data_IF_463335639604
#
_entry.id   IF_463335639604
#
_cell.length_a   1.000
_cell.length_b   1.000
_cell.length_c   1.000
_cell.angle_alpha   90.00
_cell.angle_beta   90.00
_cell.angle_gamma   90.00
#
_symmetry.space_group_name_H-M   'P 1'
#
loop_
_entity.id
_entity.type
_entity.pdbx_description
1 polymer ?
#
# COMPACT_ATOMS: atom_id res chain seq x y z
N UNK A 1 -8.53 -11.22 -22.81
CA UNK A 1 -8.82 -12.03 -23.92
C UNK A 1 -10.34 -10.87 -24.78
N UNK A 2 -9.77 -11.10 -26.13
CA UNK A 2 -10.55 -10.63 -27.73
C UNK A 2 -11.15 -11.41 -27.90
N UNK A 3 -12.95 -10.91 -28.42
CA UNK A 3 -13.36 -12.14 -29.52
C UNK A 3 -14.09 -10.79 -29.95
N UNK A 4 -14.62 -11.92 -30.97
CA UNK A 4 -16.07 -11.63 -32.26
C UNK A 4 -16.78 -12.60 -31.88
N UNK A 5 -18.15 -12.32 -31.78
CA UNK A 5 -19.16 -12.95 -32.43
C UNK A 5 -19.84 -12.67 -33.31
N UNK A 6 -20.27 -13.59 -34.56
CA UNK A 6 -20.70 -13.84 -35.65
C UNK A 6 -22.11 -14.24 -35.40
N UNK A 7 -23.64 -13.40 -35.37
CA UNK A 7 -24.88 -13.58 -35.13
C UNK A 7 -25.78 -14.54 -35.88
N UNK A 8 -24.68 -14.61 -36.94
CA UNK A 8 -26.08 -15.62 -38.19
C UNK A 8 -24.98 -17.05 -38.32
N UNK A 9 -23.72 -17.12 -37.72
CA UNK A 9 -22.99 -18.33 -37.70
C UNK A 9 -23.42 -18.91 -36.38
N UNK A 10 -23.41 -18.18 -35.30
CA UNK A 10 -23.33 -18.14 -33.90
C UNK A 10 -21.66 -18.68 -33.35
N UNK A 11 -21.25 -18.31 -34.73
CA UNK A 11 -19.41 -18.42 -34.10
C UNK A 11 -19.52 -17.43 -33.01
N UNK A 12 -17.93 -17.71 -32.10
CA UNK A 12 -17.19 -17.11 -31.58
C UNK A 12 -15.94 -17.33 -31.56
N UNK A 13 -15.03 -16.27 -31.92
CA UNK A 13 -13.78 -16.23 -32.16
C UNK A 13 -12.73 -16.07 -30.45
N UNK A 14 -12.15 -16.21 -29.64
CA UNK A 14 -11.79 -15.32 -28.91
C UNK A 14 -10.74 -15.40 -29.10
N UNK A 15 -9.36 -14.56 -28.96
CA UNK A 15 -7.78 -14.51 -28.25
C UNK A 15 -7.68 -14.45 -27.50
N UNK A 16 -6.50 -14.73 -26.84
CA UNK A 16 -5.93 -14.29 -25.17
C UNK A 16 -4.73 -13.56 -25.43
N UNK A 17 -4.40 -12.50 -24.68
CA UNK A 17 -2.95 -12.08 -24.80
C UNK A 17 -1.92 -11.84 -23.38
N UNK A 18 -1.17 -12.39 -23.51
CA UNK A 18 -0.28 -12.01 -22.56
C UNK A 18 0.58 -11.44 -23.02
N UNK A 19 1.16 -10.11 -22.20
CA UNK A 19 1.84 -9.19 -22.20
C UNK A 19 2.06 -8.65 -23.75
N UNK A 20 0.90 -8.49 -24.34
CA UNK A 20 0.19 -7.89 -25.65
C UNK A 20 0.83 -8.81 -26.60
N UNK A 21 0.68 -10.35 -26.16
CA UNK A 21 1.52 -11.62 -27.26
C UNK A 21 0.17 -12.07 -27.34
N UNK A 22 -0.28 -12.64 -28.63
CA UNK A 22 -1.58 -13.33 -28.89
C UNK A 22 -0.73 -14.87 -28.68
N UNK A 23 -1.26 -15.50 -27.65
CA UNK A 23 -1.06 -16.62 -27.40
C UNK A 23 -1.36 -17.94 -27.21
N UNK A 24 -3.16 -17.24 -27.06
CA UNK A 24 -4.22 -18.73 -26.91
C UNK A 24 -5.57 -18.28 -27.75
N UNK A 25 -6.04 -19.05 -28.98
CA UNK A 25 -6.96 -18.88 -29.80
C UNK A 25 -7.98 -20.02 -29.18
N UNK A 26 -9.01 -19.35 -29.38
CA UNK A 26 -10.28 -20.17 -28.89
C UNK A 26 -11.52 -20.13 -30.21
N UNK A 27 -12.26 -20.83 -30.72
CA UNK A 27 -12.97 -21.03 -31.53
C UNK A 27 -14.25 -21.90 -31.17
N UNK A 28 -15.83 -20.99 -30.93
CA UNK A 28 -16.56 -21.32 -29.51
C UNK A 28 -17.80 -21.34 -30.97
N UNK A 29 -18.96 -21.76 -30.94
CA UNK A 29 -20.27 -21.92 -30.89
C UNK A 29 -21.06 -21.43 -30.02
N UNK A 30 -22.03 -20.70 -30.02
CA UNK A 30 -23.63 -20.74 -28.76
C UNK A 30 -24.24 -21.52 -29.34
N UNK A 31 -24.48 -22.58 -28.31
CA UNK A 31 -25.58 -23.49 -28.56
C UNK A 31 -26.46 -23.34 -27.31
N UNK A 32 -27.69 -23.34 -27.42
CA UNK A 32 -28.78 -23.71 -26.60
C UNK A 32 -28.98 -25.18 -26.24
N UNK A 33 -28.94 -25.80 -25.55
CA UNK A 33 -29.77 -27.36 -25.15
C UNK A 33 -31.00 -27.08 -24.90
N UNK A 34 -32.08 -27.49 -25.52
CA UNK A 34 -33.18 -27.59 -25.73
C UNK A 34 -34.07 -28.41 -24.62
N UNK A 35 -33.72 -29.35 -24.26
CA UNK A 35 -34.35 -29.64 -22.71
C UNK A 35 -34.48 -28.93 -21.42
N UNK A 36 -32.88 -28.39 -21.43
CA UNK A 36 -33.28 -27.16 -20.19
C UNK A 36 -33.03 -25.77 -20.41
N UNK A 37 -32.75 -25.36 -21.89
CA UNK A 37 -32.59 -23.64 -21.54
C UNK A 37 -31.22 -23.41 -21.80
N UNK A 38 -30.23 -24.46 -21.28
CA UNK A 38 -29.12 -23.80 -20.60
C UNK A 38 -28.01 -23.38 -22.24
N UNK A 39 -27.72 -22.22 -22.46
CA UNK A 39 -26.51 -21.88 -23.12
C UNK A 39 -25.51 -21.94 -22.47
N UNK A 40 -24.16 -22.26 -23.78
CA UNK A 40 -23.25 -23.22 -23.88
C UNK A 40 -22.80 -22.35 -24.90
N UNK A 41 -21.14 -22.00 -25.05
CA UNK A 41 -19.83 -21.82 -25.90
C UNK A 41 -19.26 -23.08 -25.81
N UNK A 42 -19.15 -23.85 -26.91
CA UNK A 42 -18.74 -24.76 -26.86
C UNK A 42 -17.73 -24.98 -28.05
N UNK A 43 -16.41 -25.37 -28.01
CA UNK A 43 -15.56 -25.43 -28.81
C UNK A 43 -14.53 -25.94 -28.91
N UNK A 44 -13.23 -25.11 -29.52
CA UNK A 44 -11.93 -25.52 -29.00
C UNK A 44 -11.09 -24.92 -28.68
N UNK A 45 -9.56 -24.49 -28.19
CA UNK A 45 -9.05 -23.90 -28.34
C UNK A 45 -7.32 -24.43 -28.84
N UNK A 46 -6.20 -23.51 -29.28
CA UNK A 46 -5.08 -23.84 -29.57
C UNK A 46 -3.99 -22.56 -29.31
N UNK A 47 -2.96 -23.14 -28.87
CA UNK A 47 -1.98 -22.13 -28.65
C UNK A 47 -1.71 -21.56 -29.83
N UNK A 48 -1.06 -20.23 -29.92
CA UNK A 48 -0.49 -19.64 -31.14
C UNK A 48 1.01 -19.78 -30.65
N UNK A 49 1.20 -19.94 -29.58
CA UNK A 49 2.99 -19.94 -29.65
C UNK A 49 3.19 -21.73 -30.05
N UNK A 50 3.13 -22.38 -29.55
CA UNK A 50 2.81 -24.06 -29.08
C UNK A 50 1.81 -24.37 -30.16
N UNK A 51 2.13 -25.04 -31.32
CA UNK A 51 1.52 -26.17 -32.14
C UNK A 51 0.76 -26.72 -31.47
N UNK A 52 1.00 -27.36 -30.50
CA UNK A 52 0.94 -28.73 -29.97
C UNK A 52 -0.02 -29.18 -28.82
N UNK A 53 -0.07 -27.40 -28.51
CA UNK A 53 -1.20 -27.20 -27.91
C UNK A 53 -2.76 -26.62 -28.10
N UNK A 54 -3.11 -28.07 -27.58
CA UNK A 54 -5.15 -27.97 -27.86
C UNK A 54 -5.75 -28.23 -27.16
N UNK A 55 -7.32 -28.04 -26.89
CA UNK A 55 -7.87 -28.89 -26.61
C UNK A 55 -9.39 -28.38 -26.33
N UNK A 56 -10.59 -28.94 -25.78
CA UNK A 56 -12.19 -28.57 -26.18
C UNK A 56 -12.01 -27.39 -25.08
N UNK A 57 -13.10 -26.32 -25.28
CA UNK A 57 -13.70 -25.51 -24.30
C UNK A 57 -15.00 -25.79 -24.55
N UNK A 58 -15.65 -25.43 -22.77
CA UNK A 58 -17.28 -25.14 -22.75
C UNK A 58 -16.98 -24.08 -21.70
N UNK A 59 -18.07 -23.27 -22.07
CA UNK A 59 -18.52 -22.21 -21.17
C UNK A 59 -19.95 -22.32 -21.06
N UNK A 60 -20.59 -22.29 -19.87
CA UNK A 60 -22.08 -21.89 -19.72
C UNK A 60 -22.50 -20.98 -19.62
N UNK A 61 -23.61 -20.20 -20.34
CA UNK A 61 -23.96 -19.15 -19.79
C UNK A 61 -24.74 -19.66 -18.18
N UNK A 62 -24.52 -19.41 -17.29
CA UNK A 62 -25.35 -19.30 -15.90
C UNK A 62 -26.52 -18.68 -15.99
N UNK A 63 -28.11 -18.93 -15.88
CA UNK A 63 -29.09 -18.27 -15.72
C UNK A 63 -28.70 -17.24 -14.30
N UNK A 64 -29.07 -15.81 -14.30
CA UNK A 64 -29.15 -15.14 -12.80
C UNK A 64 -30.39 -15.47 -12.13
N UNK A 65 -30.03 -16.72 -11.94
CA UNK A 65 -31.00 -17.29 -11.21
C UNK A 65 -30.29 -16.02 -9.43
N UNK A 66 -31.10 -14.86 -8.92
CA UNK A 66 -31.09 -14.38 -7.56
C UNK A 66 -30.97 -15.41 -6.57
N UNK A 67 -29.84 -15.34 -6.12
CA UNK A 67 -28.89 -16.73 -4.98
C UNK A 67 -28.64 -17.74 -5.16
N UNK A 68 -27.91 -17.97 -6.70
CA UNK A 68 -26.72 -18.36 -7.26
C UNK A 68 -25.73 -18.43 -7.00
N UNK A 69 -24.94 -16.65 -7.18
CA UNK A 69 -23.72 -16.30 -7.76
C UNK A 69 -24.07 -14.86 -6.70
N UNK A 70 -22.95 -14.11 -6.32
CA UNK A 70 -22.80 -12.94 -5.51
C UNK A 70 -21.27 -12.54 -5.97
N UNK A 71 -21.20 -11.23 -6.65
CA UNK A 71 -20.23 -10.78 -6.92
C UNK A 71 -19.78 -9.29 -6.65
N UNK A 72 -18.69 -9.05 -6.02
CA UNK A 72 -18.20 -7.70 -5.79
C UNK A 72 -17.21 -7.42 -5.33
N UNK A 73 -16.72 -6.69 -4.37
CA UNK A 73 -15.58 -6.01 -4.06
C UNK A 73 -15.66 -6.36 -2.44
N UNK A 74 -14.77 -6.96 -1.57
CA UNK A 74 -14.83 -7.20 -0.39
C UNK A 74 -14.25 -6.72 0.25
N UNK A 75 -14.55 -5.62 1.22
CA UNK A 75 -13.42 -4.83 1.91
C UNK A 75 -13.38 -4.92 3.65
N UNK A 76 -12.26 -5.44 4.14
CA UNK A 76 -11.92 -5.25 5.89
C UNK A 76 -10.62 -5.18 5.64
N UNK A 77 -10.34 -6.05 6.89
CA UNK A 77 -8.83 -6.23 6.95
C UNK A 77 -8.79 -7.60 8.04
N UNK A 78 -7.77 -7.68 8.01
CA UNK A 78 -6.55 -9.13 8.56
C UNK A 78 -5.77 -8.61 9.92
N UNK A 79 -6.48 -8.62 10.97
CA UNK A 79 -5.64 -8.29 12.30
C UNK A 79 -4.86 -9.67 12.71
N UNK A 80 -3.65 -9.58 13.00
CA UNK A 80 -3.03 -10.70 14.14
C UNK A 80 -3.48 -10.88 15.30
N UNK A 81 -3.33 -11.94 15.38
CA UNK A 81 -4.10 -12.13 17.39
C UNK A 81 -2.79 -11.44 18.24
N UNK A 82 -3.71 -10.81 19.11
CA UNK A 82 -3.09 -9.94 20.54
C UNK A 82 -1.60 -10.99 20.75
N UNK A 83 -1.29 -12.07 20.72
CA UNK A 83 -0.09 -12.93 21.38
C UNK A 83 1.11 -12.58 20.30
N UNK A 84 0.77 -12.27 19.38
CA UNK A 84 1.85 -11.78 18.19
C UNK A 84 2.10 -10.56 18.41
N UNK A 85 1.55 -9.40 19.11
CA UNK A 85 1.65 -8.07 19.65
C UNK A 85 3.35 -7.74 19.31
N UNK A 86 4.24 -8.55 19.95
CA UNK A 86 5.52 -8.57 20.08
C UNK A 86 6.16 -8.58 19.07
N UNK A 87 5.63 -9.27 17.66
CA UNK A 87 6.53 -9.02 16.61
C UNK A 87 5.99 -8.06 15.81
N UNK A 88 5.04 -7.39 15.92
CA UNK A 88 4.70 -5.68 15.24
C UNK A 88 4.19 -6.49 14.01
N UNK A 89 3.46 -7.53 14.12
CA UNK A 89 2.36 -7.63 12.51
C UNK A 89 1.50 -6.75 12.27
N UNK A 90 1.73 -6.29 10.98
CA UNK A 90 0.52 -4.93 10.49
C UNK A 90 -0.40 -5.71 10.46
N UNK A 91 -1.51 -4.42 10.60
CA UNK A 91 -2.79 -5.35 10.19
C UNK A 91 -3.17 -4.87 8.55
N UNK A 92 -3.46 -6.18 7.73
CA UNK A 92 -3.55 -6.47 6.45
C UNK A 92 -4.66 -5.91 5.84
N UNK A 93 -4.61 -4.94 5.11
CA UNK A 93 -5.91 -4.42 4.22
C UNK A 93 -6.71 -5.76 3.20
N UNK A 94 -7.76 -6.57 3.59
CA UNK A 94 -8.77 -7.13 2.88
C UNK A 94 -9.25 -6.21 1.51
N UNK A 95 -8.80 -6.26 0.56
CA UNK A 95 -9.53 -5.54 -0.31
C UNK A 95 -9.58 -7.15 -1.79
N UNK A 96 -10.33 -7.57 -2.08
CA UNK A 96 -11.09 -9.15 -2.97
C UNK A 96 -12.09 -8.36 -4.00
N UNK A 97 -11.54 -8.44 -5.01
CA UNK A 97 -12.75 -8.68 -6.56
C UNK A 97 -12.77 -9.97 -6.37
N UNK A 98 -13.82 -10.89 -6.09
CA UNK A 98 -14.51 -12.12 -5.69
C UNK A 98 -15.67 -12.40 -5.75
N UNK A 99 -15.56 -13.12 -6.66
CA UNK A 99 -17.20 -14.07 -6.75
C UNK A 99 -17.20 -15.31 -5.83
N UNK A 100 -18.64 -15.32 -4.91
CA UNK A 100 -19.20 -17.01 -4.67
C UNK A 100 -20.08 -17.47 -5.54
N UNK A 101 -20.02 -18.06 -5.75
CA UNK A 101 -21.27 -19.60 -6.46
C UNK A 101 -21.54 -20.26 -5.84
N UNK A 102 -22.81 -21.17 -6.26
CA UNK A 102 -23.25 -22.26 -5.19
C UNK A 102 -22.73 -23.27 -6.56
N UNK A 103 -22.31 -24.19 -6.08
CA UNK A 103 -22.02 -25.56 -6.26
C UNK A 103 -22.61 -26.57 -6.77
N UNK A 104 -23.70 -26.79 -4.99
CA UNK A 104 -24.87 -27.20 -5.28
C UNK A 104 -25.56 -27.20 -4.13
N UNK A 105 -26.48 -27.79 -3.50
CA UNK A 105 -27.37 -27.36 -2.43
C UNK A 105 -26.85 -26.88 -1.47
N UNK A 106 -25.57 -26.90 -1.03
CA UNK A 106 -24.91 -26.88 0.29
C UNK A 106 -23.60 -26.44 0.11
N UNK A 107 -23.14 -26.29 -0.98
CA UNK A 107 -21.39 -26.22 -1.21
C UNK A 107 -21.17 -24.76 -2.24
N UNK A 108 -20.53 -24.10 -1.76
CA UNK A 108 -20.21 -22.91 -2.17
C UNK A 108 -18.63 -22.60 -2.57
N UNK A 109 -18.82 -22.29 -3.71
CA UNK A 109 -17.39 -21.54 -3.98
C UNK A 109 -16.82 -20.49 -4.33
N UNK A 110 -15.60 -19.67 -4.15
CA UNK A 110 -15.43 -18.65 -3.87
C UNK A 110 -14.44 -18.19 -4.59
N UNK A 111 -14.15 -17.30 -5.79
CA UNK A 111 -12.66 -17.15 -6.32
C UNK A 111 -12.77 -15.93 -6.81
N UNK A 112 -11.34 -15.09 -7.06
CA UNK A 112 -10.93 -13.82 -6.78
C UNK A 112 -9.89 -13.53 -6.69
N UNK A 113 -9.68 -12.39 -7.04
CA UNK A 113 -7.95 -11.89 -6.71
C UNK A 113 -8.02 -10.46 -6.35
N UNK A 114 -6.97 -9.82 -5.93
CA UNK A 114 -6.55 -8.57 -5.36
C UNK A 114 -5.15 -8.07 -5.63
N UNK A 115 -5.14 -7.08 -4.92
CA UNK A 115 -3.57 -6.33 -4.77
C UNK A 115 -3.27 -5.72 -3.76
N UNK A 116 -2.63 -5.45 -2.95
CA UNK A 116 -2.23 -4.17 -1.88
C UNK A 116 -0.48 -3.98 -1.97
N UNK A 117 -0.41 -2.83 -1.46
CA UNK A 117 0.92 -1.92 -1.39
C UNK A 117 1.39 -2.71 -0.22
N UNK A 118 2.61 -3.74 -0.42
CA UNK A 118 3.31 -4.17 0.33
C UNK A 118 4.33 -4.34 -0.18
N UNK A 119 5.40 -3.00 0.13
CA UNK A 119 6.83 -2.98 -0.57
C UNK A 119 7.76 -3.27 0.17
N UNK A 120 7.21 -3.68 1.56
CA UNK A 120 8.48 -3.96 2.39
C UNK A 120 8.55 -5.67 2.14
N UNK A 121 7.28 -6.25 1.83
CA UNK A 121 7.38 -7.87 1.55
C UNK A 121 8.13 -8.47 0.91
N UNK A 122 8.28 -8.07 -0.40
CA UNK A 122 8.92 -8.57 -1.41
C UNK A 122 10.05 -7.56 -2.01
N UNK A 123 11.12 -7.53 -2.00
CA UNK A 123 12.15 -6.74 -2.47
C UNK A 123 11.60 -6.29 -4.33
N UNK A 124 11.75 -5.13 -4.75
CA UNK A 124 11.23 -4.71 -6.02
C UNK A 124 9.91 -5.03 -6.40
N UNK A 125 9.14 -5.16 -5.39
CA UNK A 125 7.61 -5.49 -5.60
C UNK A 125 7.20 -4.22 -4.65
N UNK A 126 6.50 -3.32 -5.01
CA UNK A 126 5.63 -2.17 -5.04
C UNK A 126 4.31 -2.95 -4.40
N UNK A 127 3.74 -3.73 -5.61
CA UNK A 127 2.40 -4.20 -4.87
C UNK A 127 2.06 -5.69 -4.83
N UNK A 128 1.80 -6.50 -4.46
CA UNK A 128 1.30 -7.85 -4.05
C UNK A 128 0.39 -8.20 -4.78
N UNK A 129 0.39 -8.97 -5.71
CA UNK A 129 -1.36 -9.43 -6.39
C UNK A 129 -0.98 -10.70 -6.25
N UNK A 130 -2.54 -11.49 -5.73
CA UNK A 130 -2.81 -12.47 -5.03
C UNK A 130 -4.35 -12.67 -5.91
N UNK A 131 -4.52 -14.62 -5.90
CA UNK A 131 -5.69 -15.05 -6.18
C UNK A 131 -5.86 -15.77 -4.82
N UNK A 132 -7.50 -15.12 -5.08
CA UNK A 132 -7.97 -16.45 -3.74
C UNK A 132 -8.65 -17.57 -4.97
N UNK A 133 -9.00 -18.74 -4.02
CA UNK A 133 -10.02 -19.74 -4.42
C UNK A 133 -9.72 -20.49 -2.83
N UNK A 134 -11.28 -20.78 -2.82
CA UNK A 134 -12.07 -21.33 -1.58
C UNK A 134 -13.49 -22.07 -1.95
N UNK A 135 -13.81 -22.94 -0.96
CA UNK A 135 -14.97 -23.61 -0.73
C UNK A 135 -15.23 -24.15 0.14
N UNK A 136 -16.50 -24.80 0.70
CA UNK A 136 -17.22 -24.50 1.95
C UNK A 136 -18.47 -24.46 1.94
N UNK A 137 -19.22 -23.99 3.32
CA UNK A 137 -20.37 -23.80 3.52
C UNK A 137 -20.47 -22.54 3.53
N UNK A 138 -22.19 -21.86 3.87
CA UNK A 138 -22.24 -20.35 4.17
C UNK A 138 -21.56 -20.30 5.64
N UNK A 139 -21.74 -21.39 6.37
CA UNK A 139 -21.22 -21.39 7.74
C UNK A 139 -19.72 -21.99 8.22
N UNK A 140 -18.79 -22.60 7.09
CA UNK A 140 -17.98 -23.02 7.14
C UNK A 140 -17.22 -23.01 5.81
N UNK A 141 -17.21 -21.78 5.55
CA UNK A 141 -16.08 -21.88 4.16
C UNK A 141 -14.66 -21.11 4.49
N UNK A 142 -13.72 -21.87 3.71
CA UNK A 142 -12.07 -22.20 3.58
C UNK A 142 -11.45 -21.52 1.97
N UNK A 143 -10.98 -20.47 2.63
CA UNK A 143 -10.44 -19.96 1.23
C UNK A 143 -9.17 -19.89 1.56
N UNK A 144 -8.17 -20.19 0.05
CA UNK A 144 -7.24 -20.07 0.44
C UNK A 144 -6.28 -18.57 -0.63
N UNK A 145 -5.83 -18.02 -0.27
CA UNK A 145 -4.93 -16.54 -0.70
C UNK A 145 -3.27 -17.14 -1.20
N UNK A 146 -3.40 -17.02 -2.69
CA UNK A 146 -1.96 -17.28 -3.12
C UNK A 146 -1.58 -16.19 -3.93
N UNK A 147 -0.25 -15.83 -3.35
CA UNK A 147 0.28 -14.68 -3.70
C UNK A 147 0.86 -14.93 -5.34
N UNK A 148 0.94 -14.15 -6.08
CA UNK A 148 1.75 -14.39 -7.65
C UNK A 148 3.11 -14.45 -7.29
N UNK A 149 3.64 -15.72 -8.19
CA UNK A 149 5.16 -15.69 -8.18
C UNK A 149 5.77 -15.79 -6.88
N UNK A 150 5.16 -16.59 -5.91
CA UNK A 150 5.69 -17.53 -5.07
C UNK A 150 5.03 -18.53 -4.61
N UNK A 151 5.19 -19.46 -3.65
CA UNK A 151 4.61 -20.58 -3.10
C UNK A 151 3.63 -20.33 -1.90
N UNK A 152 3.94 -19.11 -1.52
CA UNK A 152 3.11 -18.74 -0.26
C UNK A 152 1.66 -18.52 -0.16
N UNK A 153 1.13 -19.28 0.94
CA UNK A 153 -0.32 -18.97 0.83
C UNK A 153 -0.68 -18.69 2.37
N UNK A 154 -1.71 -18.03 1.96
CA UNK A 154 -2.43 -17.79 3.29
C UNK A 154 -4.15 -18.00 3.49
N UNK A 155 -4.45 -18.99 4.30
CA UNK A 155 -5.55 -19.41 4.26
C UNK A 155 -6.81 -18.31 5.14
N UNK A 156 -7.90 -18.43 4.77
CA UNK A 156 -8.98 -18.09 5.54
C UNK A 156 -9.78 -18.83 5.66
N UNK A 157 -10.14 -18.97 7.30
CA UNK A 157 -11.75 -19.80 7.71
C UNK A 157 -12.73 -19.34 8.15
N UNK A 158 -13.71 -19.25 8.20
CA UNK A 158 -14.97 -18.38 8.38
C UNK A 158 -16.43 -18.73 7.91
N UNK A 159 -17.57 -17.82 8.64
CA UNK A 159 -18.51 -17.89 8.03
C UNK A 159 -19.13 -16.61 7.44
N UNK A 160 -20.23 -16.99 6.30
CA UNK A 160 -20.76 -15.62 5.77
C UNK A 160 -21.70 -15.21 6.60
N UNK A 161 -21.79 -13.94 6.91
CA UNK A 161 -23.28 -13.36 7.76
C UNK A 161 -23.80 -12.29 6.82
N UNK A 162 -25.07 -12.83 6.27
CA UNK A 162 -25.70 -11.80 5.75
C UNK A 162 -26.90 -10.58 6.13
N UNK A 163 -26.75 -9.44 5.60
CA UNK A 163 -27.23 -8.39 6.63
C UNK A 163 -28.44 -7.83 6.29
N UNK A 164 -29.74 -7.37 6.67
CA UNK A 164 -30.83 -6.89 6.36
C UNK A 164 -30.56 -6.54 4.91
N UNK A 165 -29.65 -5.21 4.79
CA UNK A 165 -29.60 -5.20 3.41
C UNK A 165 -29.06 -6.16 2.08
N UNK A 166 -29.00 -7.19 2.13
CA UNK A 166 -28.69 -7.78 1.44
C UNK A 166 -27.46 -8.34 0.82
N UNK A 167 -26.47 -7.54 2.00
CA UNK A 167 -25.19 -7.01 2.05
C UNK A 167 -24.33 -8.35 2.89
N UNK A 168 -23.23 -9.07 2.26
CA UNK A 168 -22.68 -10.10 3.09
C UNK A 168 -21.46 -9.41 3.97
N UNK A 169 -20.91 -10.37 5.00
CA UNK A 169 -19.89 -10.32 5.67
C UNK A 169 -18.75 -11.82 5.84
N UNK A 170 -17.92 -11.40 5.26
CA UNK A 170 -16.77 -13.21 5.72
C UNK A 170 -16.22 -12.83 6.78
N UNK A 171 -16.41 -13.08 8.57
CA UNK A 171 -16.01 -12.79 9.13
C UNK A 171 -14.78 -14.68 9.78
N UNK A 172 -14.11 -14.41 10.34
CA UNK A 172 -13.01 -15.55 10.79
C UNK A 172 -11.44 -15.76 11.40
N UNK A 173 -10.87 -16.54 10.92
CA UNK A 173 -9.28 -16.98 11.64
C UNK A 173 -8.94 -16.90 10.34
N UNK A 174 -7.72 -16.36 9.72
CA UNK A 174 -6.71 -16.32 8.74
C UNK A 174 -5.81 -17.00 9.63
N UNK A 175 -4.67 -17.98 8.54
CA UNK A 175 -3.03 -18.43 9.21
C UNK A 175 -2.23 -18.49 7.80
N UNK A 176 -1.07 -18.01 8.52
CA UNK A 176 0.41 -18.36 7.58
C UNK A 176 1.23 -18.98 7.76
N UNK A 177 0.87 -20.60 7.58
CA UNK A 177 1.77 -21.37 8.31
C UNK A 177 3.26 -21.10 8.00
N UNK A 178 3.42 -20.80 6.49
CA UNK A 178 5.36 -20.72 6.46
C UNK A 178 6.00 -19.50 7.37
N UNK A 179 5.35 -18.15 7.70
CA UNK A 179 5.66 -16.89 8.03
C UNK A 179 5.33 -17.31 10.00
N UNK A 180 4.36 -18.57 10.49
CA UNK A 180 4.02 -18.77 11.43
C UNK A 180 2.74 -17.84 12.01
N UNK A 181 2.48 -17.04 11.20
CA UNK A 181 1.57 -16.05 11.80
C UNK A 181 -0.07 -16.16 11.67
N UNK A 182 -0.82 -15.88 12.20
CA UNK A 182 -2.58 -16.00 12.41
C UNK A 182 -3.04 -14.58 13.20
N UNK A 183 -4.62 -15.06 13.01
CA UNK A 183 -5.51 -14.09 13.61
C UNK A 183 -6.72 -13.60 13.61
N UNK A 184 -7.46 -12.61 13.38
CA UNK A 184 -8.83 -12.42 13.03
C UNK A 184 -8.95 -12.05 11.75
N UNK A 185 -10.10 -12.00 10.68
CA UNK A 185 -10.05 -11.08 9.75
C UNK A 185 -11.56 -10.59 9.41
N UNK A 186 -11.83 -9.99 9.10
CA UNK A 186 -13.66 -9.42 8.38
C UNK A 186 -13.38 -8.69 7.31
N UNK A 187 -13.99 -9.39 6.10
CA UNK A 187 -14.37 -8.77 4.89
C UNK A 187 -15.82 -8.60 4.55
N UNK A 188 -16.08 -7.55 4.52
CA UNK A 188 -17.83 -6.75 4.04
C UNK A 188 -18.03 -6.85 2.70
N UNK A 189 -18.65 -7.29 1.50
CA UNK A 189 -19.29 -6.95 0.41
C UNK A 189 -19.78 -5.52 0.47
N UNK A 190 -18.57 -4.81 -0.47
CA UNK A 190 -19.43 -3.32 -0.51
C UNK A 190 -20.34 -3.76 -2.06
N UNK A 191 -21.43 -3.64 -1.29
CA UNK A 191 -22.31 -3.25 -2.46
C UNK A 191 -22.22 -1.97 -2.92
N UNK A 192 -21.52 -1.66 -3.95
CA UNK A 192 -20.91 -0.33 -5.19
C UNK A 192 -22.37 0.12 -5.60
N UNK A 193 -22.45 0.84 -4.88
CA UNK A 193 -23.02 2.05 -5.31
C UNK A 193 -22.78 2.53 -6.77
N UNK A 194 -23.07 2.60 -8.18
CA UNK A 194 -22.32 2.53 -8.95
C UNK A 194 -22.00 4.24 -9.16
N UNK A 195 -22.61 4.95 -8.44
CA UNK A 195 -22.70 6.53 -8.49
C UNK A 195 -21.79 7.03 -7.61
N UNK A 196 -21.10 6.45 -6.50
CA UNK A 196 -20.43 6.98 -5.43
C UNK A 196 -19.20 6.21 -5.43
N UNK A 197 -18.78 5.25 -5.51
CA UNK A 197 -17.11 4.55 -5.82
C UNK A 197 -16.54 5.04 -6.74
N UNK A 198 -15.73 6.18 -6.88
CA UNK A 198 -14.45 6.32 -7.34
C UNK A 198 -13.37 5.65 -6.72
N UNK A 199 -12.66 4.46 -7.21
CA UNK A 199 -11.21 4.37 -7.11
C UNK A 199 -10.73 3.91 -8.27
N UNK A 200 -9.78 4.32 -8.64
CA UNK A 200 -8.99 5.02 -9.75
C UNK A 200 -8.29 4.29 -10.28
N UNK A 201 -8.04 2.77 -10.15
CA UNK A 201 -7.13 2.07 -10.06
C UNK A 201 -6.47 1.52 -11.71
N UNK A 202 -7.89 0.54 -12.28
CA UNK A 202 -7.90 0.22 -13.53
C UNK A 202 -9.36 0.88 -14.26
N UNK A 203 -9.52 1.72 -14.95
CA UNK A 203 -9.92 2.22 -15.63
C UNK A 203 -10.05 1.56 -17.06
N UNK A 204 -11.42 0.86 -17.88
CA UNK A 204 -11.36 0.36 -19.41
C UNK A 204 -11.76 0.87 -19.68
N UNK A 205 -11.34 1.43 -21.71
CA UNK A 205 -12.73 1.88 -22.08
C UNK A 205 -13.44 0.71 -23.03
N UNK A 206 -14.32 1.22 -22.47
CA UNK A 206 -15.77 1.00 -22.72
C UNK A 206 -16.14 0.17 -24.06
N UNK A 207 -15.45 0.37 -25.08
CA UNK A 207 -14.95 0.14 -26.58
C UNK A 207 -14.65 -0.62 -26.76
N UNK A 208 -12.91 -0.97 -26.64
CA UNK A 208 -11.88 -0.90 -27.13
C UNK A 208 -11.37 -2.16 -25.82
N UNK A 209 -11.78 -1.77 -24.67
CA UNK A 209 -11.19 -2.31 -23.21
C UNK A 209 -10.16 -2.21 -23.07
N UNK A 210 -9.01 -1.31 -23.59
CA UNK A 210 -7.69 -0.89 -23.20
C UNK A 210 -7.34 -0.56 -21.77
N UNK A 211 -7.07 -0.64 -21.49
CA UNK A 211 -6.45 -0.31 -20.32
C UNK A 211 -5.96 2.13 -20.35
N UNK A 212 -7.19 2.23 -19.72
CA UNK A 212 -6.79 3.68 -19.98
C UNK A 212 -6.14 4.10 -17.94
N UNK A 213 -4.67 4.58 -18.22
CA UNK A 213 -3.91 4.64 -17.66
C UNK A 213 -4.02 6.32 -16.68
N UNK A 214 -3.96 5.77 -15.19
CA UNK A 214 -4.14 7.17 -14.48
C UNK A 214 -2.80 8.48 -15.34
N UNK A 215 -3.34 9.54 -15.49
CA UNK A 215 -2.69 10.59 -16.45
C UNK A 215 -3.50 10.25 -17.97
N UNK A 216 -3.92 9.54 -18.90
CA UNK A 216 -4.88 9.23 -20.36
C UNK A 216 -5.90 10.56 -20.10
N UNK A 217 -6.10 10.62 -20.91
CA UNK A 217 -7.45 11.61 -21.65
C UNK A 217 -8.36 10.31 -22.01
N UNK A 218 -9.61 10.86 -20.77
CA UNK A 218 -10.59 9.77 -21.70
C UNK A 218 -11.77 10.42 -21.77
N UNK A 219 -13.10 9.98 -22.59
CA UNK A 219 -13.97 10.65 -22.52
C UNK A 219 -15.50 9.84 -21.67
N UNK A 220 -15.94 10.60 -21.08
CA UNK A 220 -16.69 10.03 -19.43
C UNK A 220 -17.96 10.71 -19.97
N UNK A 221 -19.22 10.23 -19.75
CA UNK A 221 -20.33 10.32 -19.57
C UNK A 221 -20.55 10.70 -17.78
N UNK A 222 -21.15 11.54 -17.47
CA UNK A 222 -21.38 12.16 -15.59
C UNK A 222 -22.66 10.93 -15.30
N UNK A 223 -23.40 11.07 -16.13
CA UNK A 223 -24.45 10.15 -15.65
C UNK A 223 -25.01 8.85 -16.04
N UNK A 224 -24.25 7.85 -16.80
CA UNK A 224 -23.72 6.60 -17.17
C UNK A 224 -22.84 6.05 -17.24
N UNK A 225 -21.87 7.01 -17.01
CA UNK A 225 -20.28 6.19 -16.96
C UNK A 225 -19.50 5.68 -17.31
N UNK A 226 -19.97 5.77 -18.98
CA UNK A 226 -19.41 5.41 -19.72
C UNK A 226 -18.33 5.65 -20.34
N UNK A 227 -17.27 4.98 -20.09
CA UNK A 227 -16.03 5.37 -20.40
C UNK A 227 -14.75 4.97 -21.88
N UNK A 228 -14.44 5.76 -22.73
CA UNK A 228 -13.63 5.54 -23.54
C UNK A 228 -12.32 6.25 -23.68
N UNK A 229 -11.41 5.38 -24.30
CA UNK A 229 -10.28 6.14 -24.78
C UNK A 229 -10.25 6.94 -26.08
N UNK A 230 -9.50 8.15 -26.55
CA UNK A 230 -9.80 8.88 -27.16
C UNK A 230 -9.96 8.34 -28.72
N UNK A 231 -9.07 7.39 -29.11
CA UNK A 231 -9.51 6.27 -30.46
C UNK A 231 -11.14 6.26 -30.36
N UNK A 232 -11.80 6.11 -29.43
CA UNK A 232 -12.79 5.24 -29.62
C UNK A 232 -14.42 5.96 -28.71
N UNK A 233 -13.80 7.25 -28.70
CA UNK A 233 -14.62 8.64 -28.54
C UNK A 233 -15.20 8.68 -29.54
N UNK A 234 -14.88 8.59 -30.73
CA UNK A 234 -15.90 8.79 -32.19
C UNK A 234 -16.21 7.32 -32.51
N UNK A 235 -16.22 5.95 -32.05
CA UNK A 235 -16.71 4.95 -32.58
C UNK A 235 -18.50 5.83 -32.05
N UNK A 236 -19.39 4.28 -33.29
CA UNK A 236 -20.92 4.52 -33.33
C UNK A 236 -21.30 4.57 -31.72
N UNK A 237 -21.02 3.63 -31.06
CA UNK A 237 -21.34 3.63 -29.21
C UNK A 237 -20.98 4.69 -28.64
N UNK A 238 -20.12 5.73 -28.71
CA UNK A 238 -19.86 6.66 -28.36
C UNK A 238 -20.85 8.03 -28.85
N UNK A 239 -20.65 7.79 -30.18
CA UNK A 239 -21.66 9.20 -30.77
C UNK A 239 -22.87 8.95 -30.62
N UNK A 240 -23.31 7.51 -30.50
CA UNK A 240 -25.37 6.91 -30.32
C UNK A 240 -25.08 7.18 -28.64
N UNK A 241 -24.41 7.22 -28.02
CA UNK A 241 -24.54 7.76 -26.48
C UNK A 241 -25.41 8.61 -26.17
N UNK A 242 -26.86 8.89 -25.53
CA UNK A 242 -27.50 9.46 -25.07
C UNK A 242 -27.31 10.78 -24.48
N UNK A 243 -26.11 10.62 -23.36
CA UNK A 243 -25.41 11.76 -23.03
C UNK A 243 -24.62 12.18 -23.73
N UNK A 244 -24.06 13.81 -23.20
CA UNK A 244 -23.15 14.47 -23.65
C UNK A 244 -21.16 13.45 -22.92
N UNK A 245 -20.49 12.87 -23.80
CA UNK A 245 -19.17 12.76 -23.23
C UNK A 245 -18.47 13.68 -23.27
N UNK A 246 -17.70 13.91 -22.11
CA UNK A 246 -16.65 14.91 -22.07
C UNK A 246 -15.41 14.66 -21.48
N UNK A 247 -14.37 15.37 -22.11
CA UNK A 247 -13.20 15.01 -21.66
C UNK A 247 -12.85 14.76 -19.96
N UNK A 248 -12.04 13.91 -19.69
CA UNK A 248 -11.73 13.84 -18.44
C UNK A 248 -10.56 13.13 -18.35
N UNK A 249 -9.90 13.91 -17.49
CA UNK A 249 -8.40 13.30 -16.97
C UNK A 249 -8.19 12.02 -16.02
N UNK A 250 -7.77 10.95 -16.08
CA UNK A 250 -7.56 10.70 -14.76
C UNK A 250 -6.82 10.67 -14.32
N UNK A 251 -7.12 11.38 -12.89
CA UNK A 251 -5.13 12.00 -12.23
C UNK A 251 -4.34 11.35 -11.80
N UNK A 252 -3.06 11.47 -12.13
CA UNK A 252 -1.95 10.60 -12.17
C UNK A 252 -1.45 10.13 -10.82
N UNK A 253 -1.91 9.28 -9.96
CA UNK A 253 -1.50 9.03 -8.75
C UNK A 253 0.24 9.48 -8.86
N UNK A 254 0.46 10.38 -8.27
CA UNK A 254 1.77 10.71 -8.15
C UNK A 254 2.69 9.48 -7.04
N UNK A 255 3.89 8.92 -7.64
CA UNK A 255 4.38 7.84 -6.62
C UNK A 255 5.70 8.19 -6.11
N UNK A 256 5.66 8.48 -5.21
CA UNK A 256 7.71 8.75 -5.23
C UNK A 256 8.55 7.46 -5.46
N UNK A 257 9.56 7.81 -5.87
CA UNK A 257 10.58 6.45 -6.07
C UNK A 257 11.88 6.74 -5.23
N UNK A 258 12.34 6.01 -5.03
CA UNK A 258 13.63 5.39 -3.91
C UNK A 258 14.51 4.33 -4.37
N UNK A 259 15.79 4.25 -4.32
CA UNK A 259 16.43 2.92 -4.05
C UNK A 259 17.12 2.62 -2.47
N UNK A 260 17.11 3.98 -1.91
CA UNK A 260 17.33 3.76 -0.34
C UNK A 260 15.99 4.57 0.61
N UNK A 261 16.12 4.54 1.74
CA UNK A 261 14.68 5.65 2.30
C UNK A 261 15.21 7.08 2.39
N UNK A 262 16.78 7.58 2.28
CA UNK A 262 16.75 8.70 2.02
C UNK A 262 16.31 9.43 0.50
N UNK A 263 16.17 8.40 -0.43
CA UNK A 263 15.97 8.90 -1.97
C UNK A 263 14.24 9.16 -1.79
N UNK A 264 13.96 7.69 -1.46
CA UNK A 264 12.24 7.83 -1.07
C UNK A 264 11.84 9.20 -0.69
N UNK A 265 12.07 9.21 0.63
CA UNK A 265 11.70 10.44 1.22
C UNK A 265 11.45 11.97 0.77
N UNK A 266 13.23 11.54 -0.23
CA UNK A 266 13.21 12.82 -0.72
C UNK A 266 12.29 13.05 -2.11
N UNK A 267 12.59 12.23 -2.47
CA UNK A 267 11.27 11.90 -3.78
C UNK A 267 9.74 12.51 -3.24
N UNK A 268 9.36 11.57 -2.12
CA UNK A 268 8.19 11.59 -1.20
C UNK A 268 7.93 13.50 -1.55
N UNK A 269 9.29 14.25 -0.28
CA UNK A 269 8.81 15.27 -0.27
C UNK A 269 8.84 16.65 -1.43
N UNK A 270 9.23 15.75 -1.99
CA UNK A 270 9.06 17.31 -3.72
C UNK A 270 7.59 16.23 -4.39
N UNK A 271 7.49 15.32 -4.57
CA UNK A 271 6.38 15.07 -4.92
C UNK A 271 5.24 14.88 -4.38
N UNK A 272 4.89 14.99 -3.24
CA UNK A 272 3.72 15.31 -2.72
C UNK A 272 3.82 16.56 -1.87
N UNK A 273 4.53 17.46 -2.07
CA UNK A 273 5.23 19.12 -1.53
C UNK A 273 3.58 19.34 -0.47
N UNK A 274 2.52 19.46 -1.48
CA UNK A 274 1.39 20.60 -0.96
C UNK A 274 1.07 19.32 -0.34
N UNK A 275 0.54 18.37 -0.44
CA UNK A 275 -0.45 17.20 0.29
C UNK A 275 0.09 17.22 1.94
N UNK A 276 -1.00 16.74 3.08
CA UNK A 276 -0.78 16.81 4.04
C UNK A 276 -0.01 15.43 4.49
N UNK A 277 0.71 15.73 5.25
CA UNK A 277 1.97 14.40 5.78
C UNK A 277 1.51 13.78 7.55
N UNK A 278 1.44 14.94 8.27
CA UNK A 278 1.07 14.44 9.57
C UNK A 278 -0.40 15.49 9.88
N UNK A 279 -1.42 14.88 10.63
CA UNK A 279 -2.27 15.29 11.48
C UNK A 279 -2.37 15.31 12.93
N UNK A 280 -2.58 16.13 13.32
CA UNK A 280 -2.51 15.94 14.45
C UNK A 280 -3.35 16.66 15.55
N UNK A 281 -3.86 16.82 16.86
CA UNK A 281 -4.66 17.76 17.77
C UNK A 281 -3.80 18.65 18.64
N UNK A 282 -3.45 19.56 18.04
CA UNK A 282 -2.52 20.48 19.05
C UNK A 282 -3.18 20.58 20.75
N UNK A 283 -2.43 20.08 21.59
CA UNK A 283 -2.37 20.70 23.12
C UNK A 283 -2.85 21.90 23.76
N UNK A 284 -2.24 22.89 22.89
CA UNK A 284 -2.68 24.11 23.59
C UNK A 284 -3.76 24.47 22.62
N UNK A 285 -4.54 24.59 21.31
CA UNK A 285 -5.89 25.09 21.03
C UNK A 285 -6.88 24.62 20.97
N UNK A 286 -6.55 22.37 21.48
CA UNK A 286 -7.43 21.49 20.92
C UNK A 286 -8.09 21.35 19.59
N UNK A 287 -7.65 22.03 18.41
CA UNK A 287 -7.38 21.98 17.14
C UNK A 287 -6.88 21.22 15.98
N UNK A 288 -7.23 20.78 15.18
CA UNK A 288 -6.71 19.82 14.47
C UNK A 288 -4.98 20.82 13.48
N UNK A 289 -4.33 20.29 13.87
CA UNK A 289 -2.77 21.17 13.09
C UNK A 289 -2.58 20.14 11.57
N UNK A 290 -2.35 20.67 10.86
CA UNK A 290 -2.19 19.62 9.41
C UNK A 290 -0.60 20.12 9.30
N UNK A 291 0.60 19.55 8.86
CA UNK A 291 1.82 19.57 8.61
C UNK A 291 1.95 19.60 7.12
N UNK A 292 2.09 19.88 6.31
CA UNK A 292 1.99 18.92 4.62
C UNK A 292 4.04 18.11 4.58
N UNK A 293 3.88 17.80 3.45
CA UNK A 293 5.34 17.02 2.93
C UNK A 293 6.57 18.34 2.85
N UNK A 294 6.02 18.86 2.45
CA UNK A 294 6.86 20.65 1.90
C UNK A 294 7.45 21.22 3.32
N UNK A 295 6.65 21.29 4.14
CA UNK A 295 6.90 21.78 5.61
C UNK A 295 7.77 21.16 5.85
N UNK A 296 7.23 19.76 6.45
CA UNK A 296 8.21 19.14 7.12
C UNK A 296 9.25 18.96 6.43
N UNK A 297 9.64 19.07 5.13
CA UNK A 297 10.87 18.96 4.09
C UNK A 297 11.70 19.56 4.47
N UNK A 298 11.21 20.92 5.00
CA UNK A 298 11.94 22.25 5.55
C UNK A 298 12.86 22.19 6.56
N UNK A 299 11.61 21.56 7.63
CA UNK A 299 12.43 20.64 8.99
C UNK A 299 13.10 20.08 8.77
N UNK A 300 13.02 18.98 7.83
CA UNK A 300 14.03 17.88 8.11
C UNK A 300 15.54 18.01 7.35
N UNK A 301 15.58 19.05 6.58
CA UNK A 301 16.52 19.28 5.64
C UNK A 301 17.38 20.07 6.55
N UNK A 302 16.69 21.23 7.12
CA UNK A 302 17.37 22.16 8.16
C UNK A 302 18.19 21.35 9.15
N UNK A 303 17.53 20.10 9.80
CA UNK A 303 18.10 19.16 10.68
C UNK A 303 19.48 18.52 10.30
N UNK A 304 19.25 17.80 8.57
CA UNK A 304 20.06 16.82 8.01
C UNK A 304 21.45 17.80 7.96
N UNK A 305 21.11 19.59 7.61
CA UNK A 305 22.70 20.34 7.61
C UNK A 305 22.90 20.20 8.78
N UNK A 306 22.62 20.45 10.10
CA UNK A 306 23.51 20.51 11.15
C UNK A 306 23.98 19.13 11.27
N UNK A 307 23.15 18.65 11.49
CA UNK A 307 23.51 17.04 11.83
C UNK A 307 24.60 16.34 11.00
N UNK A 308 25.21 16.54 9.75
CA UNK A 308 25.78 16.62 8.78
C UNK A 308 27.40 16.84 9.71
N UNK A 309 27.47 18.02 10.36
CA UNK A 309 28.24 18.28 11.11
C UNK A 309 29.08 17.39 12.73
N UNK A 310 28.24 16.45 12.79
CA UNK A 310 28.36 15.83 13.85
C UNK A 310 28.50 13.83 13.57
N UNK A 311 27.48 13.64 12.40
CA UNK A 311 27.82 12.60 11.45
C UNK A 311 28.46 12.23 10.48
N UNK A 312 29.60 11.33 10.93
CA UNK A 312 30.42 10.87 9.86
C UNK A 312 29.60 10.44 8.83
N UNK A 313 29.61 10.41 7.63
CA UNK A 313 29.46 9.75 5.98
C UNK A 313 29.57 8.48 6.20
N UNK A 314 28.81 7.73 6.41
CA UNK A 314 29.10 6.16 6.26
C UNK A 314 29.53 5.58 4.96
N UNK A 315 30.99 5.35 5.57
CA UNK A 315 31.63 4.28 4.37
C UNK A 315 30.88 2.92 4.57
N UNK A 316 31.76 1.39 4.47
CA UNK A 316 31.28 0.23 4.51
C UNK A 316 31.86 0.00 6.08
N UNK A 317 32.70 0.71 7.13
CA UNK A 317 33.12 0.54 8.40
C UNK A 317 32.49 1.06 9.45
N UNK A 318 31.91 2.66 9.21
CA UNK A 318 31.63 2.63 10.41
C UNK A 318 29.83 3.75 10.12
N UNK A 319 29.80 3.40 11.00
CA UNK A 319 27.89 3.96 11.10
C UNK A 319 27.78 5.47 12.59
N UNK A 320 27.48 5.89 11.95
CA UNK A 320 27.05 6.75 13.09
C UNK A 320 25.65 6.71 13.70
N UNK A 321 25.17 6.12 14.82
CA UNK A 321 24.09 6.02 15.43
C UNK A 321 23.56 7.22 15.95
N UNK A 322 22.35 7.71 15.90
CA UNK A 322 21.22 8.34 16.83
C UNK A 322 20.34 8.04 17.20
N UNK A 323 20.33 8.55 18.49
CA UNK A 323 19.45 7.79 19.60
C UNK A 323 18.11 8.79 19.38
N UNK A 324 16.61 8.36 20.10
CA UNK A 324 16.05 9.40 20.08
C UNK A 324 14.98 8.49 21.35
N UNK A 325 14.78 9.69 22.31
CA UNK A 325 14.03 8.91 23.50
C UNK A 325 12.92 10.62 23.64
N UNK A 326 11.67 9.99 22.93
CA UNK A 326 11.00 11.31 23.25
C UNK A 326 9.32 10.77 23.20
N UNK A 327 8.24 11.29 23.36
CA UNK A 327 7.29 10.90 22.75
C UNK A 327 6.79 11.43 21.08
N UNK A 328 5.51 10.56 20.61
CA UNK A 328 5.26 10.91 19.12
C UNK A 328 5.04 11.63 19.03
N UNK A 329 5.79 12.77 18.22
CA UNK A 329 5.17 14.32 17.68
C UNK A 329 5.61 14.72 16.31
N UNK A 330 5.28 15.91 15.87
CA UNK A 330 5.57 15.99 14.54
C UNK A 330 6.95 16.47 14.59
N UNK A 331 7.36 16.63 16.10
CA UNK A 331 9.15 16.97 16.10
C UNK A 331 9.83 15.56 16.12
N UNK A 332 9.62 14.85 16.64
CA UNK A 332 10.25 13.21 16.67
C UNK A 332 9.94 12.36 15.52
N UNK A 333 8.73 13.16 14.47
CA UNK A 333 8.59 12.38 12.97
C UNK A 333 10.03 13.13 11.93
N UNK A 334 9.98 14.59 12.59
CA UNK A 334 11.19 15.04 11.61
C UNK A 334 12.46 14.58 12.06
N UNK A 335 12.81 14.27 13.27
CA UNK A 335 13.60 13.54 13.64
C UNK A 335 14.00 12.32 13.28
N UNK A 336 13.40 11.63 12.81
CA UNK A 336 13.29 10.70 12.55
C UNK A 336 13.89 10.57 10.61
N UNK A 337 13.07 10.95 10.32
CA UNK A 337 13.08 11.30 8.67
C UNK A 337 14.22 12.36 8.75
N UNK A 338 14.92 12.79 9.47
CA UNK A 338 16.45 13.80 9.00
C UNK A 338 17.57 12.99 9.66
N UNK A 339 17.11 11.94 10.22
CA UNK A 339 18.41 10.87 10.62
C UNK A 339 18.41 10.01 9.30
N UNK A 340 17.08 9.10 9.16
CA UNK A 340 17.41 8.73 7.76
C UNK A 340 17.89 8.96 6.65
N UNK A 341 17.95 10.29 6.04
CA UNK A 341 18.13 11.06 5.12
C UNK A 341 19.77 11.68 5.53
N UNK A 342 20.45 11.70 6.96
CA UNK A 342 21.63 11.73 7.28
C UNK A 342 22.29 10.76 6.82
N UNK A 343 21.35 9.33 6.63
CA UNK A 343 22.57 8.02 6.64
C UNK A 343 22.86 7.29 7.83
N UNK A 344 22.53 8.17 8.97
CA UNK A 344 22.35 7.24 10.28
C UNK A 344 21.61 5.97 10.50
N UNK A 345 22.39 5.31 11.57
CA UNK A 345 21.72 4.23 12.34
C UNK A 345 20.36 4.82 13.39
N UNK A 346 18.83 4.83 13.48
CA UNK A 346 18.10 5.30 14.52
C UNK A 346 18.18 4.10 15.51
N UNK A 347 18.12 4.88 16.64
CA UNK A 347 17.96 4.01 17.68
C UNK A 347 16.58 4.82 18.47
N UNK A 348 15.48 4.47 18.40
CA UNK A 348 14.25 5.25 18.94
C UNK A 348 14.13 4.09 20.31
N UNK A 349 14.43 4.96 21.51
CA UNK A 349 13.81 4.02 22.79
C UNK A 349 12.73 4.69 23.65
N UNK A 350 11.82 4.10 24.22
CA UNK A 350 10.93 4.48 25.25
C UNK A 350 10.94 4.94 26.14
N UNK A 351 10.52 5.84 26.43
CA UNK A 351 11.05 7.09 28.03
C UNK A 351 10.99 6.22 29.33
N UNK A 352 10.21 4.52 29.42
CA UNK A 352 10.43 3.65 29.75
C UNK A 352 11.22 2.88 30.75
N UNK A 353 12.42 3.14 29.75
CA UNK A 353 13.61 2.49 29.80
C UNK A 353 14.10 2.35 30.81
N UNK A 354 14.65 1.33 31.81
CA UNK A 354 15.37 1.53 33.32
C UNK A 354 16.62 2.02 33.02
N UNK A 355 17.06 2.72 33.96
CA UNK A 355 18.44 3.34 33.96
C UNK A 355 19.37 2.68 33.93
N UNK A 356 19.66 1.44 34.03
CA UNK A 356 20.94 0.27 33.78
C UNK A 356 20.82 0.07 32.43
N UNK A 357 19.57 -0.34 32.05
CA UNK A 357 19.71 -0.78 30.55
C UNK A 357 19.55 0.71 30.14
N UNK A 358 19.84 1.84 30.45
CA UNK A 358 19.74 3.03 29.52
C UNK A 358 21.72 3.37 29.43
N UNK A 359 22.08 2.86 30.48
CA UNK A 359 23.47 3.08 30.66
C UNK A 359 24.39 1.78 29.71
N UNK A 360 23.72 0.81 29.75
CA UNK A 360 23.97 -0.31 28.82
C UNK A 360 24.21 0.42 27.23
N UNK A 361 23.08 0.41 27.15
CA UNK A 361 22.37 0.88 25.92
C UNK A 361 23.58 2.18 25.26
N UNK A 362 23.65 3.23 26.00
CA UNK A 362 24.82 4.52 25.56
C UNK A 362 25.85 3.72 25.43
N UNK A 363 26.41 3.20 26.74
CA UNK A 363 27.82 2.44 25.98
C UNK A 363 28.21 1.70 25.05
N UNK A 364 26.97 1.07 24.50
CA UNK A 364 27.05 0.10 23.64
C UNK A 364 27.03 0.72 22.32
N UNK A 365 26.17 1.62 22.11
CA UNK A 365 26.27 2.18 20.44
C UNK A 365 26.81 3.40 20.49
N UNK A 366 27.60 4.29 21.60
CA UNK A 366 28.19 5.46 21.42
C UNK A 366 27.59 6.47 20.46
N UNK A 367 26.07 7.12 20.71
CA UNK A 367 25.35 8.28 20.08
C UNK A 367 25.74 9.04 19.58
N UNK A 368 26.10 9.36 18.17
CA UNK A 368 26.94 10.70 17.95
C UNK A 368 26.03 12.21 17.92
N UNK A 369 24.57 11.39 17.92
CA UNK A 369 23.01 12.85 18.22
C UNK A 369 22.64 11.84 19.28
N UNK A 370 22.07 12.52 20.68
CA UNK A 370 21.08 11.90 21.51
C UNK A 370 20.17 13.26 20.86
N UNK A 371 18.64 12.44 20.84
CA UNK A 371 17.67 13.89 21.23
C UNK A 371 16.81 13.20 21.84
N UNK A 372 15.95 13.80 22.69
CA UNK A 372 15.44 13.67 24.26
C UNK A 372 14.23 14.33 24.38
N UNK A 373 13.22 14.45 24.57
CA UNK A 373 11.61 15.16 24.78
C UNK A 373 12.15 15.21 26.25
N UNK A 374 11.71 16.90 26.55
CA UNK A 374 11.87 17.25 28.03
C UNK A 374 11.13 16.43 29.03
N UNK A 375 10.34 15.36 29.17
CA UNK A 375 10.06 14.77 30.14
C UNK A 375 10.99 13.76 30.88
N UNK A 376 11.73 13.71 29.85
CA UNK A 376 12.90 12.07 30.21
C UNK A 376 14.52 13.20 29.78
N UNK A 377 14.76 14.36 30.03
CA UNK A 377 15.73 15.10 30.08
C UNK A 377 16.43 14.73 31.09
N UNK A 378 16.18 14.50 32.10
CA UNK A 378 16.97 14.43 33.72
C UNK A 378 17.22 12.93 33.91
N UNK A 379 16.44 12.04 33.10
CA UNK A 379 16.59 10.94 33.47
C UNK A 379 18.03 10.56 32.31
N UNK A 380 18.07 11.13 31.47
CA UNK A 380 19.28 10.88 30.23
C UNK A 380 20.28 11.63 31.03
N UNK A 381 20.28 12.78 31.51
CA UNK A 381 21.46 13.71 32.04
C UNK A 381 22.33 12.45 33.47
N UNK A 382 21.10 11.72 34.16
CA UNK A 382 21.73 11.18 34.89
C UNK A 382 22.77 10.36 34.58
N UNK A 383 22.74 9.81 33.34
CA UNK A 383 23.64 8.35 32.85
C UNK A 383 24.46 9.16 31.48
N UNK A 384 24.01 9.89 30.85
CA UNK A 384 25.20 10.78 29.85
C UNK A 384 26.38 11.40 30.65
N UNK A 385 27.50 10.22 30.28
CA UNK A 385 29.11 11.04 30.89
C UNK A 385 29.21 12.53 29.99
N UNK A 386 29.91 13.11 30.81
CA UNK A 386 30.28 14.38 29.83
C UNK A 386 30.67 14.53 28.78
N UNK A 387 31.68 13.13 28.11
CA UNK A 387 32.13 12.77 26.81
C UNK A 387 30.96 11.79 25.92
N UNK A 388 29.85 11.57 26.77
CA UNK A 388 29.70 10.18 25.61
C UNK A 388 28.12 10.60 24.34
N UNK A 389 28.24 11.98 23.96
CA UNK A 389 27.24 12.41 23.00
C UNK A 389 28.04 13.80 22.61
N UNK A 390 28.53 13.83 20.44
CA UNK A 390 28.84 15.07 20.24
C UNK A 390 27.64 16.15 20.12
N UNK A 391 26.61 15.57 19.81
CA UNK A 391 25.10 16.38 20.12
C UNK A 391 24.51 15.96 21.08
N UNK A 392 23.67 16.83 22.38
CA UNK A 392 22.61 16.72 22.78
C UNK A 392 21.63 17.68 23.00
N UNK A 393 20.46 17.10 22.11
CA UNK A 393 18.90 17.89 21.67
C UNK A 393 17.98 17.62 22.37
N UNK A 394 17.25 18.65 22.30
CA UNK A 394 15.86 18.60 23.49
C UNK A 394 14.75 18.70 22.33
N UNK A 395 13.57 17.90 22.84
CA UNK A 395 12.33 18.54 21.93
C UNK A 395 11.52 18.89 23.62
N UNK A 396 11.40 20.35 23.32
CA UNK A 396 10.00 20.94 24.47
C UNK A 396 9.02 20.39 24.20
N UNK A 397 8.03 20.24 25.20
CA UNK A 397 6.28 20.11 24.67
C UNK A 397 6.30 21.52 23.66
N UNK A 398 6.61 23.03 23.82
CA UNK A 398 5.58 23.40 22.79
C UNK A 398 6.76 23.63 21.63
N UNK A 399 7.87 22.57 21.51
CA UNK A 399 8.70 22.08 20.05
C UNK A 399 8.15 21.20 19.29
N UNK A 400 7.37 20.51 19.97
CA UNK A 400 6.61 19.47 19.12
C UNK A 400 5.66 19.88 18.18
N UNK A 401 5.61 21.52 18.04
CA UNK A 401 5.10 22.05 16.88
C UNK A 401 5.77 23.22 16.13
N UNK A 402 7.12 22.50 16.48
CA UNK A 402 8.11 23.88 15.94
C UNK A 402 7.92 25.05 16.64
N UNK A 403 7.22 25.64 17.34
CA UNK A 403 6.90 26.61 17.58
C UNK A 403 8.55 27.44 18.75
N UNK A 404 8.93 28.16 18.73
CA UNK A 404 10.22 28.71 19.08
C UNK A 404 10.32 28.64 20.31
N UNK A 405 10.98 28.08 21.18
CA UNK A 405 11.30 28.09 22.73
C UNK A 405 12.47 28.59 23.28
N UNK A 406 12.99 29.25 24.06
CA UNK A 406 14.45 29.67 24.71
C UNK A 406 14.80 28.65 24.69
N UNK A 407 16.16 28.34 24.85
CA UNK A 407 17.14 26.80 25.41
C UNK A 407 16.72 26.39 27.32
N UNK A 408 16.40 25.03 27.15
CA UNK A 408 15.91 25.20 28.45
C UNK A 408 16.98 24.86 29.05
N UNK A 409 18.57 24.23 28.72
CA UNK A 409 19.57 24.11 29.66
C UNK A 409 21.00 24.42 29.19
N UNK A 410 21.81 24.66 29.19
CA UNK A 410 23.09 25.28 28.53
C UNK A 410 24.09 24.30 28.25
N UNK A 411 23.61 22.80 28.13
CA UNK A 411 24.15 21.64 28.07
C UNK A 411 23.53 20.72 26.79
N UNK A 412 22.20 21.09 26.12
CA UNK A 412 21.68 20.44 25.36
C UNK A 412 21.31 22.02 24.54
N UNK A 413 21.50 21.61 22.92
CA UNK A 413 20.56 22.73 22.59
C UNK A 413 19.02 22.53 22.03
N UNK A 414 17.84 23.05 22.08
CA UNK A 414 16.56 23.07 21.17
C UNK A 414 16.69 22.72 19.91
N UNK A 415 15.50 22.08 19.68
CA UNK A 415 14.76 21.40 18.22
C UNK A 415 15.29 22.68 17.31
N UNK A 416 14.08 23.87 17.92
CA UNK A 416 14.22 25.29 16.93
C UNK A 416 15.53 26.02 16.78
N UNK A 417 16.24 25.69 17.62
CA UNK A 417 17.25 26.87 17.80
C UNK A 417 18.58 25.27 16.48
N UNK A 418 17.95 24.30 17.01
CA UNK A 418 19.37 23.80 15.37
C UNK A 418 18.83 24.10 14.41
N UNK A 419 17.12 23.83 13.90
CA UNK A 419 16.52 24.13 12.76
C UNK A 419 16.82 25.30 12.11
N UNK A 420 16.93 26.64 13.33
CA UNK A 420 17.26 27.87 12.68
C UNK A 420 18.85 27.81 12.33
N UNK A 421 19.93 27.08 13.09
CA UNK A 421 21.52 27.34 12.77
C UNK A 421 21.36 26.07 11.70
N UNK A 422 20.22 25.27 10.99
CA UNK A 422 21.11 24.36 9.87
C UNK A 422 20.09 25.25 8.55
N UNK A 423 18.95 25.89 8.95
CA UNK A 423 18.33 27.47 7.68
C UNK A 423 19.81 27.60 7.27
N UNK A 424 20.91 28.52 8.22
CA UNK A 424 21.32 29.37 8.06
C UNK A 424 23.06 28.27 7.59
N UNK A 425 22.97 27.21 7.04
CA UNK A 425 24.05 26.36 6.44
C UNK A 425 23.82 26.69 4.80
N UNK A 426 24.57 27.10 3.97
CA UNK A 426 24.59 27.02 2.56
C UNK A 426 23.92 25.65 2.02
N UNK A 427 23.27 25.34 1.25
CA UNK A 427 23.00 24.22 0.35
C UNK A 427 24.56 24.16 -0.67
N UNK A 428 25.05 23.26 0.26
CA UNK A 428 26.31 22.49 -0.35
C UNK A 428 25.23 21.39 -1.66
N UNK A 429 25.29 21.82 -2.93
CA UNK A 429 25.04 20.94 -4.17
C UNK A 429 26.11 19.76 -4.35
N UNK A 430 26.24 18.46 -3.44
CA UNK A 430 26.85 17.57 -3.45
C UNK A 430 26.37 16.40 -4.08
N UNK A 431 26.23 15.67 -5.15
CA UNK A 431 25.83 14.99 -5.98
C UNK A 431 26.83 14.07 -5.79
N UNK A 432 26.86 12.78 -4.90
CA UNK A 432 27.45 11.61 -5.14
C UNK A 432 27.05 10.90 -3.81
N UNK A 433 27.09 9.88 -3.67
CA UNK A 433 27.19 8.28 -4.90
C UNK A 433 26.59 7.35 -4.38
N UNK A 434 25.59 6.15 -4.69
CA UNK A 434 25.93 5.14 -4.28
C UNK A 434 25.76 4.47 -3.02
N UNK A 435 25.18 4.61 -2.27
CA UNK A 435 24.99 2.93 -1.30
C UNK A 435 25.43 1.57 -2.06
N UNK A 436 26.20 1.27 -1.43
CA UNK A 436 26.98 -0.64 -1.82
C UNK A 436 26.15 -1.74 -1.19
N UNK A 437 26.16 -2.26 -2.53
CA UNK A 437 25.27 -3.25 -1.86
C UNK A 437 25.33 -4.11 -0.63
N UNK A 438 26.08 -3.59 0.21
CA UNK A 438 26.63 -4.81 1.46
C UNK A 438 25.71 -4.07 2.51
N UNK A 439 25.07 -2.32 2.43
CA UNK A 439 23.98 -2.09 3.69
C UNK A 439 23.09 -3.38 3.93
N UNK A 440 22.13 -3.57 3.11
CA UNK A 440 21.61 -4.27 3.28
C UNK A 440 21.34 -5.56 3.67
N UNK A 441 22.05 -6.20 4.38
CA UNK A 441 23.00 -7.35 5.27
C UNK A 441 22.38 -6.96 6.66
N UNK A 442 22.27 -6.27 7.22
CA UNK A 442 22.01 -5.53 8.68
C UNK A 442 20.83 -5.28 9.20
N UNK A 443 19.78 -5.07 8.49
CA UNK A 443 18.41 -4.95 9.20
C UNK A 443 17.52 -5.97 9.26
N UNK A 444 17.91 -7.33 8.80
CA UNK A 444 17.39 -8.56 8.91
C UNK A 444 18.46 -9.19 10.35
#
# INVERSE_FOLDING_TARGET
MHGTYDGSTQLASIIELIDNVATYKYQCKLMMDKTNGAIYLRGSWNSLIDGDLFGELLMTLEADVLFNSMSGIWVGEAQPAEELADFFIPINPIRWCATLFRKDNDTWQMFGSGYFNDSTDIPNQSILFFSINGTGTLDDMKIIKKYLNMDHSVEYRGKLIEYDNGSYSYVGHWSNVVAGSYGSFLAAQYCLNPMISYRLDICLCEICTNILHTGDNRWFCSQCHLTTCPGCNHHKLAIDHPHKLMPHILPTQQIAQGKSCRELITSAFHTFQSLPLIVFRSTESKELVWFTYGEMSMKCNALVKYWKSFVINADDQVRSFILIMADTSPAYIACLLAGLMCQAVLVPIHGALKIDALTHLLSTIDPSIVVVGEPYLNKLLSVLSENSSRLLMTISQNEEQFQRVESINERSISLTTVIEKGNKIPNEYHSHSSLSRNTMSAIL
#
